data_IF_286139568461
#
_entry.id   IF_286139568461
#
_cell.length_a   1.000
_cell.length_b   1.000
_cell.length_c   1.000
_cell.angle_alpha   90.00
_cell.angle_beta   90.00
_cell.angle_gamma   90.00
#
_symmetry.space_group_name_H-M   'P 1'
#
loop_
_entity.id
_entity.type
_entity.pdbx_description
1 polymer ?
#
# COMPACT_ATOMS: atom_id res chain seq x y z
N UNK A 1 9.34 21.08 -36.73
CA UNK A 1 8.79 22.05 -36.52
C UNK A 1 7.72 21.69 -35.00
N UNK A 2 6.67 22.47 -35.07
CA UNK A 2 5.99 22.51 -33.96
C UNK A 2 5.23 21.39 -34.05
N UNK A 3 4.96 20.27 -34.96
CA UNK A 3 4.30 19.31 -34.69
C UNK A 3 5.07 18.23 -33.99
N UNK A 4 6.47 18.32 -34.28
CA UNK A 4 7.25 17.39 -33.32
C UNK A 4 6.99 17.48 -31.93
N UNK A 5 6.22 18.30 -31.08
CA UNK A 5 6.35 18.89 -29.95
C UNK A 5 5.37 18.39 -29.18
N UNK A 6 3.92 17.64 -30.11
CA UNK A 6 2.71 17.17 -29.81
C UNK A 6 3.11 15.99 -29.88
N UNK A 7 3.32 15.32 -30.82
CA UNK A 7 3.71 13.52 -30.66
C UNK A 7 4.76 13.39 -29.71
N UNK A 8 5.89 14.33 -29.22
CA UNK A 8 6.42 13.82 -27.94
C UNK A 8 5.84 13.89 -26.65
N UNK A 9 4.86 14.50 -26.52
CA UNK A 9 3.77 14.57 -25.49
C UNK A 9 2.78 13.46 -25.06
N UNK A 10 3.24 12.28 -25.53
CA UNK A 10 2.35 11.07 -25.13
C UNK A 10 3.12 9.76 -25.67
N UNK A 11 2.91 8.81 -23.97
CA UNK A 11 3.20 7.86 -24.47
C UNK A 11 2.20 6.41 -25.63
N UNK A 12 2.95 6.19 -26.88
CA UNK A 12 2.03 4.83 -27.03
C UNK A 12 1.30 3.45 -26.45
N UNK A 13 1.15 2.85 -27.00
CA UNK A 13 0.55 1.46 -26.35
C UNK A 13 1.30 0.68 -26.00
N UNK A 14 2.71 0.30 -26.75
CA UNK A 14 3.90 -0.38 -26.39
C UNK A 14 4.72 0.25 -25.12
N UNK A 15 4.74 1.22 -25.20
CA UNK A 15 5.50 2.41 -24.24
C UNK A 15 4.49 2.19 -22.66
N UNK A 16 3.40 1.97 -22.87
CA UNK A 16 2.24 1.73 -21.49
C UNK A 16 2.43 0.37 -21.27
N UNK A 17 2.05 -0.56 -22.07
CA UNK A 17 3.02 -1.71 -22.26
C UNK A 17 3.88 -2.14 -21.32
N UNK A 18 5.14 -1.52 -21.92
CA UNK A 18 6.41 -1.92 -20.59
C UNK A 18 6.47 -0.95 -19.38
N UNK A 19 5.78 -0.14 -19.39
CA UNK A 19 5.87 0.16 -17.80
C UNK A 19 4.76 -0.59 -17.00
N UNK A 20 3.64 -1.27 -17.47
CA UNK A 20 2.64 -2.28 -16.83
C UNK A 20 3.65 -3.42 -16.57
N UNK A 21 4.75 -3.74 -17.06
CA UNK A 21 5.59 -4.60 -16.95
C UNK A 21 6.96 -4.51 -16.36
N UNK A 22 6.86 -3.47 -16.37
CA UNK A 22 8.40 -3.23 -14.73
C UNK A 22 7.18 -3.28 -13.35
N UNK A 23 6.18 -2.32 -13.83
CA UNK A 23 5.00 -2.68 -12.62
C UNK A 23 4.90 -4.14 -11.71
N UNK A 24 4.86 -5.27 -12.68
CA UNK A 24 4.39 -6.12 -12.46
C UNK A 24 5.47 -7.30 -11.30
N UNK A 25 6.79 -6.36 -11.30
CA UNK A 25 7.58 -6.61 -10.30
C UNK A 25 7.11 -6.53 -8.90
N UNK A 26 6.56 -5.56 -9.02
CA UNK A 26 6.27 -5.15 -7.82
C UNK A 26 4.61 -5.60 -6.91
N UNK A 27 4.38 -6.95 -7.65
CA UNK A 27 2.97 -7.43 -7.89
C UNK A 27 3.07 -8.37 -6.21
N UNK A 28 4.23 -8.31 -5.59
CA UNK A 28 4.31 -9.31 -4.16
C UNK A 28 5.03 -8.58 -3.07
N UNK A 29 4.84 -7.19 -3.18
CA UNK A 29 4.95 -6.44 -2.33
C UNK A 29 3.71 -6.30 -1.05
N UNK A 30 4.16 -5.88 -0.05
CA UNK A 30 3.07 -5.54 0.84
C UNK A 30 2.05 -4.58 0.35
N UNK A 31 1.08 -4.70 0.66
CA UNK A 31 -0.09 -4.21 -0.10
C UNK A 31 -0.59 -4.61 -0.92
N UNK A 32 0.01 -4.27 -2.12
CA UNK A 32 -0.26 -4.95 -3.51
C UNK A 32 -0.51 -6.88 -4.06
N UNK A 33 0.35 -7.24 -2.75
CA UNK A 33 0.07 -8.62 -3.14
C UNK A 33 -1.18 -9.03 -2.58
N UNK A 34 -2.05 -8.20 -1.93
CA UNK A 34 -3.35 -8.58 -1.16
C UNK A 34 -4.76 -7.90 -2.22
N UNK A 35 -4.35 -7.24 -3.00
CA UNK A 35 -4.93 -6.78 -4.26
C UNK A 35 -5.77 -7.84 -4.97
N UNK A 36 -6.91 -8.00 -5.27
CA UNK A 36 -7.30 -8.64 -6.17
C UNK A 36 -6.57 -8.34 -7.56
N UNK A 37 -6.90 -9.47 -8.68
CA UNK A 37 -6.45 -8.82 -10.12
C UNK A 37 -6.57 -7.83 -10.49
N UNK A 38 -7.81 -7.46 -10.28
CA UNK A 38 -9.22 -6.09 -10.79
C UNK A 38 -8.66 -4.91 -10.04
N UNK A 39 -7.77 -5.10 -8.64
CA UNK A 39 -7.47 -3.51 -7.52
C UNK A 39 -6.35 -3.55 -8.11
N UNK A 40 -5.53 -4.74 -8.64
CA UNK A 40 -4.33 -4.35 -9.22
C UNK A 40 -4.08 -3.40 -10.22
N UNK A 41 -4.93 -4.34 -11.04
CA UNK A 41 -4.72 -3.33 -12.59
C UNK A 41 -4.96 -1.64 -12.60
N UNK A 42 -5.64 -1.60 -11.26
CA UNK A 42 -6.58 -0.06 -11.24
C UNK A 42 -5.38 0.27 -10.67
N UNK A 43 -4.87 0.29 -10.15
CA UNK A 43 -3.48 0.50 -8.65
C UNK A 43 -2.22 0.84 -10.19
N UNK A 44 -2.36 -0.08 -10.79
CA UNK A 44 -1.52 -0.35 -12.13
C UNK A 44 -1.76 1.00 -13.00
N UNK A 45 -2.71 1.68 -13.04
CA UNK A 45 -3.07 2.30 -13.65
C UNK A 45 -3.11 3.31 -13.24
N UNK A 46 -3.15 3.97 -12.00
CA UNK A 46 -2.83 5.42 -11.46
C UNK A 46 -1.31 5.53 -11.18
N UNK A 47 -0.26 4.68 -11.13
CA UNK A 47 0.86 4.42 -11.50
C UNK A 47 1.11 4.81 -12.76
N UNK A 48 0.64 4.35 -13.73
CA UNK A 48 1.25 4.60 -14.89
C UNK A 48 1.00 6.23 -15.32
N UNK A 49 -0.14 6.35 -14.95
CA UNK A 49 -0.68 7.52 -15.31
C UNK A 49 -0.15 8.99 -14.49
N UNK A 50 0.28 8.93 -13.33
CA UNK A 50 1.00 9.57 -12.82
C UNK A 50 2.20 9.55 -13.32
N UNK A 51 3.09 8.83 -13.53
CA UNK A 51 4.80 8.54 -14.53
C UNK A 51 4.22 9.22 -15.65
N UNK A 52 3.04 8.73 -16.24
CA UNK A 52 3.38 9.58 -17.93
C UNK A 52 3.11 11.14 -17.73
N UNK A 53 1.94 11.52 -16.77
CA UNK A 53 1.69 12.70 -16.70
C UNK A 53 3.46 14.03 -15.84
N UNK A 54 4.04 12.89 -15.34
CA UNK A 54 5.59 13.59 -14.93
C UNK A 54 6.37 13.64 -15.59
N UNK A 55 6.54 12.73 -16.81
CA UNK A 55 7.53 12.33 -17.75
C UNK A 55 6.51 12.01 -18.74
N UNK A 56 6.52 13.21 -19.41
CA UNK A 56 5.38 13.17 -20.93
C UNK A 56 6.22 12.47 -22.17
N UNK A 57 7.67 12.61 -22.04
CA UNK A 57 8.44 11.59 -23.28
C UNK A 57 8.74 10.69 -22.32
N UNK A 58 8.20 9.90 -23.08
CA UNK A 58 8.69 8.32 -22.65
C UNK A 58 10.11 8.08 -22.54
N UNK A 59 10.87 7.92 -23.94
CA UNK A 59 12.72 7.96 -23.89
C UNK A 59 13.11 8.89 -22.69
N UNK A 60 12.92 10.11 -22.34
CA UNK A 60 13.55 10.76 -21.10
C UNK A 60 13.61 9.78 -19.90
N UNK A 61 12.36 9.40 -19.61
CA UNK A 61 11.34 8.70 -18.39
C UNK A 61 12.61 7.34 -18.75
N UNK A 62 12.68 5.92 -19.29
CA UNK A 62 12.74 4.85 -19.39
C UNK A 62 14.51 5.21 -19.44
N UNK A 63 15.42 6.36 -20.18
CA UNK A 63 17.15 6.24 -20.29
C UNK A 63 17.46 6.98 -18.72
N UNK A 64 16.50 7.25 -17.90
CA UNK A 64 16.91 8.12 -16.22
C UNK A 64 17.85 7.10 -15.74
N UNK A 65 19.22 7.74 -15.21
CA UNK A 65 19.70 6.73 -14.18
C UNK A 65 18.99 6.51 -13.49
N UNK A 66 18.83 5.12 -12.44
CA UNK A 66 18.19 4.65 -11.89
C UNK A 66 16.81 4.55 -12.14
N UNK A 67 16.23 3.99 -12.81
CA UNK A 67 14.46 4.35 -13.26
C UNK A 67 13.79 3.99 -12.80
N UNK A 68 14.33 2.43 -12.08
CA UNK A 68 13.28 1.69 -11.59
C UNK A 68 12.91 2.17 -9.63
N UNK A 69 14.20 3.07 -9.17
CA UNK A 69 14.18 3.75 -8.02
C UNK A 69 12.71 5.01 -8.52
N UNK A 70 12.97 5.29 -9.11
CA UNK A 70 11.66 6.23 -9.73
C UNK A 70 10.60 5.51 -9.59
N UNK A 71 10.48 4.20 -10.46
CA UNK A 71 9.11 3.89 -10.51
C UNK A 71 8.65 3.19 -8.99
N UNK A 72 9.52 3.02 -8.35
CA UNK A 72 9.57 2.47 -6.82
C UNK A 72 9.17 3.70 -6.20
N UNK A 73 9.08 4.95 -6.47
CA UNK A 73 8.68 5.82 -5.47
C UNK A 73 7.45 6.30 -5.95
N UNK A 74 6.94 6.03 -7.04
CA UNK A 74 5.11 6.63 -7.02
C UNK A 74 4.95 5.37 -7.26
N UNK A 75 5.38 3.66 -6.96
CA UNK A 75 4.51 2.92 -6.19
C UNK A 75 4.12 3.37 -4.88
N UNK A 76 5.32 3.70 -3.99
CA UNK A 76 5.08 3.80 -2.49
C UNK A 76 4.04 5.03 -2.45
N UNK A 77 4.41 5.98 -3.33
CA UNK A 77 3.30 7.72 -3.00
C UNK A 77 1.98 6.95 -3.97
N UNK A 78 1.53 6.23 -4.56
CA UNK A 78 0.46 5.67 -4.91
C UNK A 78 -0.45 5.00 -3.60
N UNK A 79 0.65 4.25 -3.17
CA UNK A 79 -0.06 3.71 -1.86
C UNK A 79 -0.54 4.28 -0.52
N UNK A 80 0.38 5.57 -0.71
CA UNK A 80 0.01 6.55 0.23
C UNK A 80 -1.09 6.82 0.26
N UNK A 81 -1.39 7.37 -1.22
CA UNK A 81 -2.46 8.47 -1.57
C UNK A 81 -3.84 7.33 -1.58
N UNK A 82 -3.54 6.29 -1.61
CA UNK A 82 -5.13 5.16 -1.82
C UNK A 82 -4.55 5.21 -0.01
N UNK A 83 -4.38 5.11 0.75
CA UNK A 83 -4.23 5.08 2.05
C UNK A 83 -4.90 6.29 2.80
N UNK A 84 -4.25 7.73 2.08
CA UNK A 84 -5.04 8.81 2.66
C UNK A 84 -6.21 9.17 2.10
N UNK A 85 -6.84 8.88 0.96
CA UNK A 85 -8.19 8.73 0.44
C UNK A 85 -9.14 8.31 1.37
N UNK A 86 -8.64 6.62 1.42
CA UNK A 86 -9.85 5.31 2.15
C UNK A 86 -8.80 4.85 3.36
N UNK A 87 -9.33 5.29 4.35
CA UNK A 87 -8.17 4.19 5.42
C UNK A 87 -8.88 2.91 5.71
N UNK A 88 -9.95 2.48 5.58
CA UNK A 88 -10.21 1.12 4.79
C UNK A 88 -8.87 0.25 4.14
N UNK A 89 -8.06 1.02 2.96
CA UNK A 89 -7.78 0.64 2.56
C UNK A 89 -6.12 -0.34 3.49
N UNK A 90 -5.82 -0.03 4.21
CA UNK A 90 -5.60 -0.82 5.40
C UNK A 90 -5.65 -2.34 5.57
N UNK A 91 -6.68 -2.62 4.90
CA UNK A 91 -6.91 -4.24 5.03
C UNK A 91 -6.17 -4.93 3.79
N UNK A 92 -5.60 -3.63 2.97
CA UNK A 92 -4.34 -4.30 1.39
C UNK A 92 -2.88 -4.45 2.42
N UNK A 93 -2.99 -4.30 3.80
CA UNK A 93 -1.74 -4.48 4.47
C UNK A 93 -1.79 -5.24 5.43
N UNK A 94 -2.89 -5.58 6.06
CA UNK A 94 -3.11 -6.14 6.99
C UNK A 94 -5.01 -6.76 6.59
N UNK A 95 -4.66 -8.27 5.63
CA UNK A 95 -5.55 -8.18 5.69
C UNK A 95 -6.60 -9.08 6.85
N UNK A 96 -7.79 -9.28 6.95
CA UNK A 96 -8.58 -9.72 8.01
C UNK A 96 -8.27 -10.95 8.02
N UNK A 97 -8.50 -11.93 6.84
CA UNK A 97 -8.30 -13.64 7.56
C UNK A 97 -6.89 -13.65 8.33
N UNK A 98 -5.91 -13.01 7.57
CA UNK A 98 -4.36 -12.62 7.61
C UNK A 98 -4.60 -12.57 9.61
N UNK A 99 -5.09 -11.36 10.16
CA UNK A 99 -5.75 -11.24 11.23
C UNK A 99 -5.90 -12.18 12.17
N UNK A 100 -7.11 -12.97 11.70
CA UNK A 100 -7.57 -13.94 12.30
C UNK A 100 -6.87 -14.99 12.51
N UNK A 101 -6.05 -15.57 11.19
CA UNK A 101 -5.13 -16.83 12.00
C UNK A 101 -3.95 -15.97 12.70
N UNK A 102 -3.56 -14.68 12.54
CA UNK A 102 -2.36 -14.25 13.93
C UNK A 102 -2.78 -14.45 14.99
N UNK A 103 -4.53 -14.90 15.52
CA UNK A 103 -5.21 -14.09 16.32
C UNK A 103 -5.26 -12.82 17.25
N UNK A 104 -4.91 -11.86 16.18
CA UNK A 104 -5.36 -10.39 16.34
C UNK A 104 -6.45 -9.83 16.42
N UNK A 105 -7.35 -10.50 15.86
CA UNK A 105 -8.71 -10.33 15.98
C UNK A 105 -9.99 -12.07 15.73
N UNK A 106 -11.06 -11.48 16.72
CA UNK A 106 -11.87 -12.78 16.61
C UNK A 106 -12.07 -13.10 14.90
N UNK A 107 -12.76 -13.91 14.72
CA UNK A 107 -13.77 -14.30 13.23
C UNK A 107 -15.13 -13.93 13.83
N UNK A 108 -15.21 -13.70 12.17
CA UNK A 108 -16.70 -13.67 12.40
C UNK A 108 -17.39 -12.05 12.39
N UNK A 109 -16.22 -11.67 12.40
CA UNK A 109 -16.35 -10.03 12.27
C UNK A 109 -17.26 -9.53 10.85
N UNK A 110 -18.14 -8.96 10.87
CA UNK A 110 -18.69 -8.06 9.95
C UNK A 110 -18.39 -7.01 9.25
N UNK A 111 -18.51 -6.89 7.83
CA UNK A 111 -18.02 -5.80 7.18
C UNK A 111 -17.72 -4.33 8.10
N UNK A 112 -18.91 -3.85 8.95
CA UNK A 112 -18.99 -2.66 9.69
C UNK A 112 -18.24 -2.50 10.80
N UNK A 113 -18.07 -3.54 11.54
CA UNK A 113 -16.68 -4.04 12.40
C UNK A 113 -15.31 -4.42 11.71
N UNK A 114 -15.12 -4.59 10.87
CA UNK A 114 -14.02 -4.96 10.13
C UNK A 114 -13.60 -3.97 10.13
N UNK A 115 -14.23 -2.79 9.19
CA UNK A 115 -13.99 -1.08 9.10
C UNK A 115 -14.03 -0.23 10.33
N UNK A 116 -14.38 -0.74 11.19
CA UNK A 116 -13.85 0.26 12.71
C UNK A 116 -12.69 -0.18 13.06
N UNK A 117 -12.35 -1.49 13.18
CA UNK A 117 -10.71 -1.96 13.31
C UNK A 117 -9.96 -0.76 12.56
N UNK A 118 -9.90 -1.09 11.04
CA UNK A 118 -9.03 -0.53 10.33
C UNK A 118 -9.15 1.13 10.93
N UNK A 119 -10.23 1.84 10.92
CA UNK A 119 -10.07 2.80 11.12
C UNK A 119 -9.17 3.66 12.47
N UNK A 120 -9.46 2.45 12.98
CA UNK A 120 -9.06 2.72 14.58
C UNK A 120 -7.22 2.94 14.66
N UNK A 121 -7.09 1.81 13.52
CA UNK A 121 -5.77 1.16 13.44
C UNK A 121 -4.97 2.46 12.85
N UNK A 122 -5.76 3.13 11.74
CA UNK A 122 -5.17 4.28 10.96
C UNK A 122 -5.11 5.86 11.93
N UNK A 123 -6.05 5.68 13.00
CA UNK A 123 -5.64 6.74 14.03
C UNK A 123 -4.76 6.24 14.77
N UNK A 124 -4.77 5.11 15.25
CA UNK A 124 -3.22 5.19 15.97
C UNK A 124 -2.13 5.32 14.97
N UNK A 125 -2.16 4.71 14.05
CA UNK A 125 -0.63 5.16 12.76
C UNK A 125 -0.56 6.50 12.54
N UNK A 126 -1.16 7.44 13.02
CA UNK A 126 -1.02 8.96 12.75
C UNK A 126 -0.48 9.33 13.82
N UNK A 127 -0.62 8.61 15.15
CA UNK A 127 -0.17 9.27 16.45
C UNK A 127 1.55 8.75 16.46
N UNK A 128 1.49 7.91 15.90
CA UNK A 128 2.49 6.93 16.21
C UNK A 128 3.76 7.19 15.23
N UNK A 129 3.55 7.53 13.77
CA UNK A 129 4.12 7.70 12.59
C UNK A 129 3.89 9.50 12.34
N UNK A 130 4.92 9.82 11.90
CA UNK A 130 5.16 11.29 11.41
C UNK A 130 3.98 11.69 10.48
N UNK A 131 4.27 10.78 9.69
CA UNK A 131 2.78 11.09 8.03
C UNK A 131 2.95 9.12 7.98
N UNK A 132 1.82 9.74 6.96
CA UNK A 132 1.19 7.91 6.29
C UNK A 132 2.48 7.43 5.70
N UNK A 133 3.51 8.66 4.69
CA UNK A 133 4.65 7.88 4.00
C UNK A 133 5.82 7.12 4.68
N UNK A 134 6.02 7.61 6.13
CA UNK A 134 6.93 7.32 7.16
C UNK A 134 6.17 5.94 7.68
N UNK A 135 4.98 5.89 7.77
CA UNK A 135 4.73 4.50 8.03
C UNK A 135 4.40 3.51 6.42
N UNK A 136 4.03 3.65 5.90
CA UNK A 136 4.26 3.00 4.51
C UNK A 136 5.67 2.39 4.26
N UNK A 137 6.76 3.64 4.33
CA UNK A 137 8.19 3.37 4.08
C UNK A 137 8.89 2.49 5.20
N UNK A 138 8.16 2.49 6.73
CA UNK A 138 8.46 1.72 7.77
C UNK A 138 8.26 -0.07 7.60
N UNK A 139 6.72 -0.50 6.99
CA UNK A 139 6.18 -1.28 6.64
C UNK A 139 6.83 -1.95 5.02
N UNK A 140 7.35 -1.40 4.57
CA UNK A 140 7.73 -1.89 3.16
C UNK A 140 9.38 -2.21 3.29
N UNK A 141 10.22 -1.34 4.08
CA UNK A 141 11.63 -1.67 4.16
C UNK A 141 12.21 -2.40 5.50
N UNK A 142 11.26 -2.73 6.69
CA UNK A 142 12.00 -2.81 7.96
C UNK A 142 11.02 -3.43 8.60
N UNK A 143 11.54 -4.95 9.18
CA UNK A 143 10.81 -5.80 10.18
C UNK A 143 10.72 -5.22 11.18
N UNK A 144 11.57 -4.41 12.20
CA UNK A 144 11.75 -3.99 13.39
C UNK A 144 10.41 -3.37 13.40
N UNK A 145 9.56 -2.34 12.64
CA UNK A 145 7.97 -1.75 12.59
C UNK A 145 7.06 -2.77 12.95
N UNK A 146 7.38 -4.15 12.96
CA UNK A 146 6.57 -5.01 13.19
C UNK A 146 6.21 -5.18 14.91
N UNK A 147 6.50 -5.16 15.73
CA UNK A 147 6.68 -4.75 17.20
C UNK A 147 5.27 -4.35 17.66
N UNK A 148 5.71 -2.75 17.05
CA UNK A 148 5.17 -1.53 17.31
C UNK A 148 3.74 -1.96 16.44
N UNK A 149 3.57 -1.97 15.03
CA UNK A 149 2.14 -2.56 14.64
C UNK A 149 1.42 -3.42 14.80
N UNK A 150 2.19 -4.56 15.85
CA UNK A 150 1.44 -5.66 16.11
C UNK A 150 0.54 -4.95 17.73
N UNK A 151 1.24 -4.63 18.62
CA UNK A 151 0.86 -3.65 19.52
C UNK A 151 -0.28 -2.56 19.52
N UNK A 152 -0.47 -1.86 18.42
CA UNK A 152 -1.54 -1.28 17.40
C UNK A 152 -2.41 -1.91 17.07
N UNK A 153 -2.80 -2.92 16.88
CA UNK A 153 -3.49 -4.00 16.02
C UNK A 153 -4.13 -4.35 17.77
N UNK A 154 -3.19 -4.91 18.22
CA UNK A 154 -3.75 -5.45 19.79
C UNK A 154 -4.69 -4.23 20.69
N UNK A 155 -3.94 -3.34 20.51
CA UNK A 155 -5.01 -2.06 21.38
C UNK A 155 -6.00 -1.98 20.63
N UNK A 156 -6.40 -1.59 19.59
CA UNK A 156 -7.57 -1.35 18.33
C UNK A 156 -8.29 -2.79 18.49
N UNK A 157 -7.89 -4.36 18.59
CA UNK A 157 -8.72 -5.34 18.70
C UNK A 157 -9.50 -5.17 19.91
N UNK A 158 -8.70 -4.68 21.44
CA UNK A 158 -9.24 -4.64 23.03
C UNK A 158 -10.14 -3.62 22.81
N UNK A 159 -9.59 -2.62 22.70
CA UNK A 159 -10.46 -1.50 22.56
C UNK A 159 -12.38 -1.44 21.69
N UNK A 160 -12.22 -2.27 20.62
CA UNK A 160 -13.37 -2.23 20.02
C UNK A 160 -14.17 -3.32 20.33
N UNK A 161 -13.40 -4.55 20.57
CA UNK A 161 -13.99 -6.16 20.63
C UNK A 161 -13.73 -7.09 22.07
N UNK A 162 -13.11 -5.60 23.30
CA UNK A 162 -12.76 -6.64 24.28
C UNK A 162 -11.71 -7.78 23.99
N UNK A 163 -11.05 -7.82 22.74
CA UNK A 163 -10.56 -9.00 21.99
C UNK A 163 -8.87 -8.86 22.89
N UNK A 164 -8.15 -9.71 23.08
CA UNK A 164 -6.97 -9.53 24.10
C UNK A 164 -6.14 -11.23 23.66
N UNK A 165 -4.97 -11.32 23.70
CA UNK A 165 -4.29 -12.37 23.52
C UNK A 165 -3.88 -12.65 24.69
N UNK A 166 -4.06 -13.95 25.04
CA UNK A 166 -3.69 -14.28 26.36
C UNK A 166 -2.51 -14.68 26.68
N UNK A 167 -1.88 -13.93 27.51
CA UNK A 167 -0.11 -13.91 27.17
C UNK A 167 0.29 -14.49 28.78
N UNK A 168 -0.74 -14.46 29.50
CA UNK A 168 -0.52 -15.16 30.91
C UNK A 168 -0.25 -16.18 30.76
N UNK A 169 -0.87 -16.67 30.05
CA UNK A 169 -0.64 -19.18 30.21
C UNK A 169 0.84 -19.27 29.54
N UNK A 170 1.11 -17.99 28.75
CA UNK A 170 2.55 -18.53 28.10
C UNK A 170 3.60 -18.18 29.63
N UNK A 171 3.49 -17.27 30.39
CA UNK A 171 4.27 -16.98 31.29
C UNK A 171 4.37 -18.65 32.57
N UNK A 172 3.58 -19.04 32.80
CA UNK A 172 3.62 -20.23 33.39
C UNK A 172 4.34 -21.46 32.88
#
# INVERSE_FOLDING_TARGET
>A
GFFGCSQQKQWNREQRQALRQMLREYRDIAYLENLTEAEYMLFADEVAAAIEQSYPVYTTFIEMPAVNDTVQVYVVTTIVDQLNADVRNMRHLFPYNSLVQANVLPSGLDRVQQNAFYKCLAQKVNYTYPDVESFVNAMLSDTTSMSTINQLQQQCAADLFGWEIDIIEIAE
#
